data_IF_347038278442
#
_entry.id   IF_347038278442
#
_cell.length_a   1.000
_cell.length_b   1.000
_cell.length_c   1.000
_cell.angle_alpha   90.00
_cell.angle_beta   90.00
_cell.angle_gamma   90.00
#
_symmetry.space_group_name_H-M   'P 1'
#
loop_
_entity.id
_entity.type
_entity.pdbx_description
1 polymer ?
#
# COMPACT_ATOMS: atom_id res chain seq x y z
N UNK A 1 11.32 -32.95 45.71
CA UNK A 1 11.79 -32.36 44.44
C UNK A 1 10.49 -32.44 43.28
N UNK A 2 9.99 -33.80 43.23
CA UNK A 2 9.19 -33.96 42.03
C UNK A 2 7.99 -32.79 41.95
N UNK A 3 7.40 -32.43 43.05
CA UNK A 3 6.38 -30.84 42.71
C UNK A 3 6.64 -29.68 42.50
N UNK A 4 8.43 -29.51 42.13
CA UNK A 4 9.12 -28.12 41.56
C UNK A 4 9.26 -28.57 40.14
N UNK A 5 9.19 -29.58 39.44
CA UNK A 5 9.25 -30.06 38.15
C UNK A 5 8.33 -29.55 37.34
N UNK A 6 7.43 -30.09 38.12
CA UNK A 6 5.68 -29.38 38.03
C UNK A 6 5.56 -27.85 37.50
N UNK A 7 5.98 -26.93 38.09
CA UNK A 7 5.76 -25.98 38.82
C UNK A 7 7.08 -25.69 37.45
N UNK A 8 8.19 -25.67 37.30
CA UNK A 8 9.36 -25.42 36.05
C UNK A 8 8.24 -25.55 34.59
N UNK A 9 7.71 -26.58 34.49
CA UNK A 9 6.99 -27.17 33.22
C UNK A 9 6.38 -25.83 32.85
N UNK A 10 5.10 -25.53 33.77
CA UNK A 10 4.31 -24.34 33.57
C UNK A 10 4.74 -23.51 33.50
N UNK A 11 5.79 -22.87 34.09
CA UNK A 11 6.12 -21.63 33.82
C UNK A 11 7.07 -21.47 32.79
N UNK A 12 7.61 -22.25 32.08
CA UNK A 12 8.35 -22.20 30.73
C UNK A 12 7.41 -22.86 29.56
N UNK A 13 6.06 -23.23 30.09
CA UNK A 13 4.88 -23.37 28.70
C UNK A 13 4.68 -22.21 28.77
N UNK A 14 4.00 -21.50 30.23
CA UNK A 14 3.57 -19.90 29.84
C UNK A 14 4.09 -18.81 29.44
N UNK A 15 5.89 -19.19 28.95
CA UNK A 15 6.44 -18.07 28.95
C UNK A 15 6.51 -18.66 27.23
N UNK A 16 6.39 -19.25 27.08
CA UNK A 16 6.79 -19.75 25.30
C UNK A 16 5.44 -19.10 24.65
N UNK A 17 4.43 -19.58 25.16
CA UNK A 17 2.98 -19.32 24.64
C UNK A 17 2.75 -17.75 25.04
N UNK A 18 3.25 -16.92 26.17
CA UNK A 18 3.32 -15.43 26.08
C UNK A 18 4.19 -15.10 24.82
N UNK A 19 5.34 -15.39 25.07
CA UNK A 19 6.06 -15.17 23.63
C UNK A 19 5.53 -15.12 22.34
N UNK A 20 4.85 -16.72 21.97
CA UNK A 20 4.12 -16.79 20.65
C UNK A 20 2.75 -16.19 20.46
N UNK A 21 2.45 -14.95 21.47
CA UNK A 21 1.05 -14.20 21.64
C UNK A 21 1.83 -12.49 21.28
N UNK A 22 2.43 -12.39 21.61
CA UNK A 22 3.55 -11.08 21.25
C UNK A 22 4.33 -11.08 20.04
N UNK A 23 5.07 -12.08 19.41
CA UNK A 23 4.95 -11.95 18.19
C UNK A 23 4.05 -12.51 17.27
N UNK A 24 3.15 -11.51 16.31
CA UNK A 24 2.74 -12.06 15.15
C UNK A 24 3.49 -12.53 14.44
N UNK A 25 3.01 -14.07 13.58
CA UNK A 25 3.50 -14.91 12.75
C UNK A 25 4.22 -14.05 11.53
N UNK A 26 5.31 -13.90 11.72
CA UNK A 26 6.41 -13.56 10.60
C UNK A 26 6.62 -14.03 9.40
N UNK A 27 5.75 -15.33 9.99
CA UNK A 27 5.97 -16.48 8.47
C UNK A 27 5.27 -16.86 7.64
N UNK A 28 3.63 -15.86 7.25
CA UNK A 28 2.70 -15.79 6.15
C UNK A 28 2.27 -14.62 6.14
N UNK A 29 2.72 -13.78 5.56
CA UNK A 29 2.41 -12.69 4.97
C UNK A 29 1.83 -13.12 3.98
N UNK A 30 0.26 -13.06 3.55
CA UNK A 30 -0.42 -13.66 2.37
C UNK A 30 -0.38 -12.42 1.46
N UNK A 31 0.27 -12.92 -0.01
CA UNK A 31 1.47 -11.66 -0.32
C UNK A 31 0.16 -11.31 -1.71
N UNK A 32 -0.80 -10.68 -1.19
CA UNK A 32 -1.73 -10.55 -2.50
C UNK A 32 -1.33 -9.26 -3.22
N UNK A 33 -1.07 -9.13 -4.95
CA UNK A 33 -1.72 -8.08 -5.33
C UNK A 33 -2.95 -7.43 -4.97
N UNK A 34 -3.07 -6.44 -4.23
CA UNK A 34 -4.80 -5.96 -4.25
C UNK A 34 -5.10 -4.79 -4.96
N UNK A 35 -6.30 -4.58 -5.65
CA UNK A 35 -6.71 -3.62 -6.60
C UNK A 35 -7.60 -3.07 -5.41
N UNK A 36 -7.90 -1.60 -5.47
CA UNK A 36 -8.22 -0.93 -5.07
C UNK A 36 -9.16 -0.17 -6.07
N UNK A 37 -10.48 0.41 -5.77
CA UNK A 37 -11.30 0.86 -6.59
C UNK A 37 -11.96 2.17 -5.56
N UNK A 38 -11.22 3.15 -5.41
CA UNK A 38 -12.06 4.18 -4.81
C UNK A 38 -13.03 4.84 -5.32
N UNK A 39 -14.10 5.45 -4.23
CA UNK A 39 -15.09 6.30 -5.31
C UNK A 39 -14.67 7.62 -5.24
N UNK A 40 -14.62 8.44 -6.18
CA UNK A 40 -14.09 9.51 -6.33
C UNK A 40 -13.27 10.52 -5.91
N UNK A 41 -12.03 9.46 -5.59
CA UNK A 41 -10.57 9.90 -5.59
C UNK A 41 -9.70 10.83 -5.92
N UNK A 42 -9.30 11.99 -5.93
CA UNK A 42 -8.22 13.04 -6.35
C UNK A 42 -7.33 12.41 -6.21
N UNK A 43 -6.19 12.79 -7.17
CA UNK A 43 -4.62 12.37 -7.01
C UNK A 43 -3.88 13.35 -6.39
N UNK A 44 -4.22 14.46 -6.20
CA UNK A 44 -4.10 14.85 -4.78
C UNK A 44 -3.72 14.67 -3.36
N UNK A 45 -5.02 13.83 -3.17
CA UNK A 45 -5.13 13.03 -2.10
C UNK A 45 -5.09 11.31 -2.24
N UNK A 46 -4.63 11.08 -3.26
CA UNK A 46 -4.28 9.78 -3.35
C UNK A 46 -3.27 9.08 -1.99
N UNK A 47 -1.95 9.94 -2.00
CA UNK A 47 -1.20 9.69 -1.13
C UNK A 47 -1.94 9.73 0.27
N UNK A 48 -2.58 10.46 1.15
CA UNK A 48 -2.85 10.60 2.11
C UNK A 48 -4.11 9.37 2.17
N UNK A 49 -4.59 8.94 0.86
CA UNK A 49 -5.60 8.01 0.88
C UNK A 49 -5.05 6.74 1.15
N UNK A 50 -3.93 6.26 0.65
CA UNK A 50 -2.72 5.53 0.77
C UNK A 50 -2.91 5.00 2.04
N UNK A 51 -2.08 6.23 2.64
CA UNK A 51 -1.59 6.16 4.39
C UNK A 51 -2.71 6.06 5.41
N UNK A 52 -3.95 6.42 4.92
CA UNK A 52 -4.79 6.02 6.00
C UNK A 52 -5.87 4.66 5.65
N UNK A 53 -5.40 4.47 4.72
CA UNK A 53 -6.36 2.72 4.21
C UNK A 53 -5.27 1.65 4.52
N UNK A 54 -4.12 1.87 3.79
CA UNK A 54 -3.43 0.65 3.89
C UNK A 54 -1.52 1.06 4.64
N UNK A 55 -1.91 0.35 5.39
CA UNK A 55 -0.41 0.45 6.38
C UNK A 55 0.46 -0.82 5.58
N UNK A 56 1.91 0.39 5.32
CA UNK A 56 2.92 -0.52 4.48
C UNK A 56 2.89 -0.88 3.09
N UNK A 57 2.03 -0.06 2.31
CA UNK A 57 1.40 -0.84 0.83
C UNK A 57 2.59 -0.04 0.35
N UNK A 58 2.90 -0.82 -0.91
CA UNK A 58 3.58 -0.10 -2.30
C UNK A 58 2.56 -0.37 -3.04
N UNK A 59 2.65 1.14 -3.48
CA UNK A 59 1.47 1.61 -4.82
C UNK A 59 2.59 0.94 -6.49
N UNK A 60 2.06 -0.63 -6.85
CA UNK A 60 2.95 -0.84 -8.03
C UNK A 60 2.29 0.49 -9.07
N UNK A 61 0.98 0.70 -9.04
CA UNK A 61 0.12 1.46 -10.91
C UNK A 61 -0.63 2.26 -10.25
N UNK A 62 -1.81 3.36 -10.64
CA UNK A 62 -2.57 3.90 -10.56
C UNK A 62 -3.49 4.15 -12.12
N UNK A 63 -4.55 4.04 -11.81
CA UNK A 63 -5.00 4.43 -13.87
C UNK A 63 -6.11 5.44 -13.00
N UNK A 64 -6.39 6.04 -14.31
CA UNK A 64 -7.72 7.46 -14.27
C UNK A 64 -8.52 6.65 -15.34
N UNK A 65 -9.64 7.25 -15.54
CA UNK A 65 -10.73 7.19 -17.04
C UNK A 65 -9.31 7.14 -18.14
N UNK A 66 -8.87 7.15 -18.48
CA UNK A 66 -7.96 7.43 -19.81
C UNK A 66 -6.89 6.32 -19.74
N UNK A 67 -5.81 5.76 -18.78
CA UNK A 67 -4.54 5.31 -19.15
C UNK A 67 -4.59 4.80 -17.32
N UNK A 68 -3.45 3.69 -17.34
CA UNK A 68 -2.54 3.38 -16.29
C UNK A 68 -1.53 3.66 -16.45
N UNK A 69 -0.74 3.87 -15.35
CA UNK A 69 0.73 4.63 -14.98
C UNK A 69 1.17 3.80 -13.53
N UNK A 70 2.60 2.74 -14.09
CA UNK A 70 3.29 1.90 -13.76
C UNK A 70 3.79 2.63 -12.70
N UNK A 71 4.38 2.87 -11.29
CA UNK A 71 5.24 3.46 -10.62
C UNK A 71 6.25 2.40 -10.89
N UNK A 72 7.15 2.36 -11.69
CA UNK A 72 8.65 1.33 -11.34
C UNK A 72 9.68 1.90 -10.21
N UNK A 73 9.79 1.76 -9.39
CA UNK A 73 10.71 2.04 -8.27
C UNK A 73 10.52 3.36 -7.67
N UNK A 74 9.65 4.26 -8.33
CA UNK A 74 9.46 6.25 -8.33
C UNK A 74 8.23 6.01 -7.08
N UNK A 75 8.38 7.02 -6.14
CA UNK A 75 7.36 7.08 -4.98
C UNK A 75 5.92 8.39 -6.08
N UNK A 76 4.82 7.77 -5.29
CA UNK A 76 3.65 7.64 -5.42
C UNK A 76 3.82 9.89 -6.20
N UNK A 77 4.48 10.38 -5.26
CA UNK A 77 4.60 11.95 -6.32
C UNK A 77 5.44 12.31 -6.86
N UNK A 78 6.21 11.48 -7.33
CA UNK A 78 7.11 11.45 -8.86
C UNK A 78 6.55 10.79 -10.00
N UNK A 79 5.71 9.71 -9.45
CA UNK A 79 4.88 9.01 -10.34
C UNK A 79 3.73 10.32 -10.99
N UNK A 80 3.30 10.91 -10.16
CA UNK A 80 2.01 11.67 -10.15
C UNK A 80 2.49 13.17 -11.37
N UNK A 81 3.90 13.85 -11.25
CA UNK A 81 4.15 14.33 -12.23
C UNK A 81 4.57 13.58 -13.77
N UNK A 82 5.15 12.66 -13.17
CA UNK A 82 5.49 11.77 -14.17
C UNK A 82 4.18 11.47 -15.29
N UNK A 83 2.88 11.21 -14.60
CA UNK A 83 2.13 10.77 -15.38
C UNK A 83 1.40 12.45 -16.32
N UNK A 84 1.58 13.55 -15.42
CA UNK A 84 1.26 14.74 -16.44
C UNK A 84 1.98 14.84 -17.41
N UNK A 85 3.39 14.88 -17.35
CA UNK A 85 4.29 14.24 -18.19
C UNK A 85 4.33 13.50 -19.39
N UNK A 86 3.38 12.63 -19.56
CA UNK A 86 3.14 11.52 -20.28
C UNK A 86 1.94 11.74 -21.05
N UNK A 87 0.56 12.79 -19.85
CA UNK A 87 0.07 13.58 -20.88
C UNK A 87 0.26 14.58 -22.21
N UNK A 88 1.46 15.52 -21.45
CA UNK A 88 2.19 15.86 -23.14
C UNK A 88 2.57 15.60 -23.99
N UNK A 89 3.52 14.49 -23.84
CA UNK A 89 4.29 13.76 -24.67
C UNK A 89 3.04 13.13 -25.86
N UNK A 90 1.79 12.33 -25.23
CA UNK A 90 0.85 11.95 -26.53
C UNK A 90 0.11 13.01 -26.54
N UNK A 91 0.60 14.58 -26.66
CA UNK A 91 -0.06 16.02 -27.33
C UNK A 91 -1.68 15.95 -26.42
N UNK A 92 -2.00 15.77 -25.23
CA UNK A 92 -3.27 16.06 -24.56
C UNK A 92 -3.27 17.41 -23.25
N UNK A 93 -2.77 18.39 -24.20
CA UNK A 93 -2.26 19.38 -23.48
C UNK A 93 -3.27 20.02 -22.21
N UNK A 94 -4.64 19.58 -22.98
CA UNK A 94 -5.58 20.33 -22.06
C UNK A 94 -5.70 19.80 -20.93
N UNK A 95 -5.57 17.99 -21.34
CA UNK A 95 -5.82 16.93 -19.93
C UNK A 95 -4.60 16.97 -18.90
N UNK A 96 -3.25 17.16 -19.80
CA UNK A 96 -2.15 17.64 -18.85
C UNK A 96 -2.41 18.96 -17.99
N UNK A 97 -2.76 20.06 -18.38
CA UNK A 97 -3.05 21.41 -17.62
C UNK A 97 -4.14 21.09 -16.63
N UNK A 98 -4.99 20.63 -16.84
CA UNK A 98 -6.16 20.34 -16.25
C UNK A 98 -6.02 19.55 -14.91
N UNK A 99 -4.94 18.57 -15.25
CA UNK A 99 -4.63 17.53 -14.29
C UNK A 99 -3.22 18.12 -13.19
N UNK A 100 -2.62 19.25 -14.25
CA UNK A 100 -1.65 20.57 -13.19
C UNK A 100 -2.68 20.68 -11.85
N UNK A 101 -3.55 21.30 -12.35
CA UNK A 101 -4.09 22.42 -11.84
C UNK A 101 -5.41 22.39 -10.74
N UNK A 102 -6.15 20.93 -11.36
CA UNK A 102 -7.16 20.43 -10.30
C UNK A 102 -6.62 18.77 -10.02
N UNK A 103 -5.84 18.49 -10.65
CA UNK A 103 -5.71 16.97 -10.00
C UNK A 103 -6.42 16.18 -11.17
N UNK A 104 -6.21 15.22 -10.81
CA UNK A 104 -7.24 13.99 -11.96
C UNK A 104 -7.98 12.67 -10.81
N UNK A 105 -9.17 12.10 -11.44
CA UNK A 105 -9.60 11.00 -10.69
C UNK A 105 -8.67 10.06 -10.79
N UNK A 106 -8.48 9.35 -9.84
CA UNK A 106 -8.06 8.21 -9.57
C UNK A 106 -8.79 6.44 -9.42
N UNK A 107 -9.34 6.18 -10.74
CA UNK A 107 -10.37 4.85 -10.55
C UNK A 107 -9.83 3.53 -9.72
N UNK A 108 -8.74 3.57 -9.83
CA UNK A 108 -7.81 2.14 -10.04
C UNK A 108 -6.59 2.53 -9.13
N UNK A 109 -5.83 1.73 -7.89
CA UNK A 109 -4.98 1.38 -7.73
C UNK A 109 -4.44 -0.37 -7.55
N UNK A 110 -3.21 -0.47 -7.47
CA UNK A 110 -3.02 -1.86 -7.98
C UNK A 110 -1.78 -1.30 -6.82
N UNK A 111 -2.05 -2.32 -5.34
CA UNK A 111 -1.21 -2.33 -4.37
C UNK A 111 -0.20 -3.46 -4.03
N UNK A 112 1.07 -3.35 -3.35
CA UNK A 112 1.37 -4.24 -2.95
C UNK A 112 1.72 -4.64 -1.68
N UNK A 113 1.05 -5.37 -0.57
CA UNK A 113 1.09 -5.77 0.92
C UNK A 113 2.27 -6.27 1.42
N UNK A 114 3.39 -6.36 0.80
CA UNK A 114 3.94 -7.19 1.42
C UNK A 114 5.65 -6.69 1.65
N UNK A 115 5.47 -5.54 1.89
CA UNK A 115 6.24 -4.96 2.99
C UNK A 115 6.40 -4.97 4.35
#
# INVERSE_FOLDING_TARGET
MKKYIIFITIMGFLSTLFLQLTFKSYAYQDCANYIDKPNDLNSKDLMKYIEKNYDNADVNYFCTYYTCYELKNINIKNGLVRYIDLLKERGLDEQALEAEIKGFSVTEIGLNLCK
#
